data_IF_838295197677
#
_entry.id   IF_838295197677
#
_cell.length_a   1.000
_cell.length_b   1.000
_cell.length_c   1.000
_cell.angle_alpha   90.00
_cell.angle_beta   90.00
_cell.angle_gamma   90.00
#
_symmetry.space_group_name_H-M   'P 1'
#
loop_
_entity.id
_entity.type
_entity.pdbx_description
1 polymer ?
#
# COMPACT_ATOMS: atom_id res chain seq x y z
N UNK A 1 -18.51 6.79 12.12
CA UNK A 1 -17.62 5.69 11.83
C UNK A 1 -17.16 5.58 13.03
N UNK A 2 -18.48 4.29 13.80
CA UNK A 2 -18.39 3.52 14.49
C UNK A 2 -16.99 2.62 14.43
N UNK A 3 -15.94 3.10 15.02
CA UNK A 3 -14.90 2.25 15.14
C UNK A 3 -14.76 1.00 16.52
N UNK A 4 -15.92 1.03 16.93
CA UNK A 4 -16.01 0.30 17.87
C UNK A 4 -15.72 -1.56 17.52
N UNK A 5 -15.76 -2.34 16.35
CA UNK A 5 -15.31 -3.46 15.80
C UNK A 5 -13.37 -3.11 15.04
N UNK A 6 -12.70 -3.28 16.34
CA UNK A 6 -11.22 -4.13 15.49
C UNK A 6 -11.36 -5.04 14.19
N UNK A 7 -10.80 -4.94 12.96
CA UNK A 7 -10.59 -5.51 11.97
C UNK A 7 -11.56 -7.00 11.95
N UNK A 8 -12.80 -7.05 11.51
CA UNK A 8 -13.77 -8.15 11.63
C UNK A 8 -12.72 -8.93 11.31
N UNK A 9 -13.68 -10.50 11.55
CA UNK A 9 -12.75 -11.59 11.29
C UNK A 9 -13.07 -11.71 9.75
N UNK A 10 -12.05 -11.68 8.99
CA UNK A 10 -11.67 -12.43 7.20
C UNK A 10 -13.19 -13.13 6.57
N UNK A 11 -13.59 -13.81 7.83
CA UNK A 11 -15.17 -14.80 7.30
C UNK A 11 -16.24 -14.04 7.27
N UNK A 12 -16.31 -12.41 7.77
CA UNK A 12 -17.39 -11.62 7.94
C UNK A 12 -17.38 -10.46 6.23
N UNK A 13 -16.30 -10.33 6.03
CA UNK A 13 -16.04 -8.95 4.93
C UNK A 13 -14.77 -9.70 3.75
N UNK A 14 -15.54 -9.92 3.02
CA UNK A 14 -15.18 -10.25 1.69
C UNK A 14 -14.04 -8.90 0.92
N UNK A 15 -14.93 -7.74 0.49
CA UNK A 15 -14.02 -6.85 0.18
C UNK A 15 -14.99 -5.30 0.08
N UNK A 16 -14.49 -4.09 -0.15
CA UNK A 16 -15.23 -2.81 -0.70
C UNK A 16 -14.61 -2.61 -1.86
N UNK A 17 -15.90 -2.50 -2.18
CA UNK A 17 -15.47 -1.49 -3.77
C UNK A 17 -16.59 -0.44 -3.91
N UNK A 18 -15.22 0.52 -4.42
CA UNK A 18 -16.01 1.77 -4.43
C UNK A 18 -15.52 2.52 -5.31
N UNK A 19 -16.52 3.37 -6.11
CA UNK A 19 -16.25 3.82 -7.36
C UNK A 19 -15.62 5.31 -7.19
N UNK A 20 -14.66 5.64 -8.10
CA UNK A 20 -14.60 6.70 -8.14
C UNK A 20 -14.95 7.88 -9.56
N UNK A 21 -15.56 8.85 -9.32
CA UNK A 21 -16.39 9.42 -10.05
C UNK A 21 -15.30 10.78 -10.13
N UNK A 22 -15.55 11.65 -11.29
CA UNK A 22 -15.37 12.80 -11.52
C UNK A 22 -16.16 13.47 -13.11
N UNK A 23 -16.83 14.55 -12.25
CA UNK A 23 -17.95 15.16 -13.82
C UNK A 23 -18.76 13.65 -14.13
N UNK A 24 -19.52 12.63 -13.01
CA UNK A 24 -20.29 11.65 -13.47
C UNK A 24 -19.64 10.67 -14.38
N UNK A 25 -18.26 11.35 -14.26
CA UNK A 25 -17.93 10.00 -15.59
C UNK A 25 -16.79 9.09 -14.19
N UNK A 26 -16.86 7.76 -14.58
CA UNK A 26 -15.95 6.54 -13.65
C UNK A 26 -14.45 6.88 -14.09
N UNK A 27 -13.65 7.28 -12.66
CA UNK A 27 -11.88 7.55 -13.51
C UNK A 27 -11.44 6.14 -12.95
N UNK A 28 -11.83 5.47 -11.76
CA UNK A 28 -10.93 4.12 -11.34
C UNK A 28 -12.09 3.63 -10.27
N UNK A 29 -11.58 2.38 -9.84
CA UNK A 29 -12.49 1.39 -9.17
C UNK A 29 -11.52 1.02 -8.08
N UNK A 30 -11.70 1.42 -6.89
CA UNK A 30 -10.71 1.26 -5.27
C UNK A 30 -11.21 -0.39 -4.81
N UNK A 31 -10.78 -1.10 -4.92
CA UNK A 31 -10.72 -2.24 -4.65
C UNK A 31 -10.26 -2.51 -3.04
N UNK A 32 -10.78 -2.36 -1.94
CA UNK A 32 -10.27 -2.71 -0.37
C UNK A 32 -10.46 -3.98 -0.03
N UNK A 33 -9.81 -5.09 0.66
CA UNK A 33 -10.54 -6.34 1.25
C UNK A 33 -9.18 -6.13 2.21
N UNK A 34 -9.81 -7.24 3.23
CA UNK A 34 -8.66 -7.71 4.27
C UNK A 34 -7.37 -7.80 4.18
N UNK A 35 -7.05 -7.11 4.75
CA UNK A 35 -4.97 -7.50 4.47
C UNK A 35 -4.60 -9.45 4.55
N UNK A 36 -5.35 -10.07 5.54
CA UNK A 36 -5.08 -11.25 5.72
C UNK A 36 -5.60 -12.09 3.95
N UNK A 37 -6.38 -11.29 3.47
CA UNK A 37 -6.57 -11.93 2.14
C UNK A 37 -5.54 -12.11 1.15
N UNK A 38 -4.61 -10.90 1.18
CA UNK A 38 -3.47 -10.84 0.26
C UNK A 38 -2.06 -11.69 1.26
N UNK A 39 -2.17 -11.51 2.58
CA UNK A 39 -1.20 -11.72 3.35
C UNK A 39 -1.56 -12.25 4.57
N UNK A 40 -1.18 -13.64 4.89
CA UNK A 40 -1.56 -14.31 6.34
C UNK A 40 -0.65 -14.34 7.13
N UNK A 41 0.18 -14.10 8.02
CA UNK A 41 1.17 -14.76 8.66
C UNK A 41 1.37 -15.80 9.65
N UNK A 42 0.06 -16.27 9.67
CA UNK A 42 -0.28 -17.57 10.43
C UNK A 42 -0.52 -18.33 9.05
N UNK A 43 -0.20 -18.45 7.82
CA UNK A 43 -0.37 -19.26 7.22
C UNK A 43 0.19 -18.29 5.45
N UNK A 44 1.34 -18.11 5.60
CA UNK A 44 2.10 -17.23 4.96
C UNK A 44 2.40 -18.03 3.03
N UNK A 45 2.17 -19.56 3.45
CA UNK A 45 2.24 -20.18 2.21
C UNK A 45 0.94 -20.04 1.52
N UNK A 46 -0.11 -19.73 1.73
CA UNK A 46 -1.53 -19.69 1.35
C UNK A 46 -1.96 -18.93 0.11
N UNK A 47 -2.46 -19.88 -0.57
CA UNK A 47 -2.63 -19.01 -2.48
C UNK A 47 -3.34 -17.62 -2.17
N UNK A 48 -3.55 -16.94 -2.69
CA UNK A 48 -4.82 -15.89 -3.37
C UNK A 48 -5.66 -16.65 -3.21
N UNK A 49 -7.05 -15.57 -2.51
CA UNK A 49 -8.21 -16.11 -2.52
C UNK A 49 -8.56 -15.91 -3.75
N UNK A 50 -9.76 -17.07 -4.43
CA UNK A 50 -9.85 -17.01 -6.17
C UNK A 50 -10.48 -15.55 -6.39
N UNK A 51 -10.92 -14.64 -5.45
CA UNK A 51 -11.63 -13.31 -6.13
C UNK A 51 -10.19 -12.78 -6.11
N UNK A 52 -9.21 -13.04 -5.56
CA UNK A 52 -7.85 -12.24 -6.02
C UNK A 52 -6.98 -12.78 -7.10
N UNK A 53 -7.40 -13.88 -7.16
CA UNK A 53 -6.57 -14.91 -8.79
C UNK A 53 -7.23 -14.36 -9.91
N UNK A 54 -8.65 -14.10 -9.91
CA UNK A 54 -9.27 -13.21 -10.74
C UNK A 54 -9.07 -12.03 -11.13
N UNK A 55 -9.23 -11.24 -9.93
CA UNK A 55 -8.50 -9.59 -10.25
C UNK A 55 -7.51 -9.68 -10.76
N UNK A 56 -6.42 -10.49 -10.25
CA UNK A 56 -4.70 -10.75 -10.82
C UNK A 56 -4.65 -10.96 -12.60
N UNK A 57 -5.50 -11.61 -12.64
CA UNK A 57 -5.87 -12.38 -14.19
C UNK A 57 -6.51 -11.63 -15.21
N UNK A 58 -7.47 -10.53 -14.67
CA UNK A 58 -8.35 -9.37 -15.42
C UNK A 58 -7.55 -9.04 -16.20
N UNK A 59 -7.75 -8.65 -17.66
CA UNK A 59 -7.71 -7.78 -18.17
C UNK A 59 -7.22 -5.58 -18.06
N UNK A 60 -7.90 -5.53 -16.95
CA UNK A 60 -8.20 -4.38 -16.74
C UNK A 60 -7.04 -4.15 -16.31
N UNK A 61 -6.13 -3.04 -16.67
CA UNK A 61 -5.17 -2.33 -16.03
C UNK A 61 -5.61 -2.19 -14.63
N UNK A 62 -4.42 -2.42 -13.24
CA UNK A 62 -4.41 -2.50 -12.17
C UNK A 62 -3.15 -1.04 -11.59
N UNK A 63 -3.12 -0.54 -10.71
CA UNK A 63 -2.95 0.29 -9.59
C UNK A 63 -2.57 -0.52 -8.40
N UNK A 64 -1.26 -1.10 -8.21
CA UNK A 64 -1.32 -2.12 -6.85
C UNK A 64 -0.36 -0.92 -5.59
N UNK A 65 -1.36 -1.02 -4.92
CA UNK A 65 -1.08 -0.09 -3.77
C UNK A 65 0.08 -0.91 -3.04
N UNK A 66 1.10 -1.09 -2.53
CA UNK A 66 1.41 -1.89 -1.38
C UNK A 66 2.13 -1.20 -0.25
N UNK A 67 1.49 -1.72 0.76
CA UNK A 67 1.16 -1.00 1.99
C UNK A 67 2.61 -1.02 2.81
N UNK A 68 3.63 -0.08 3.18
CA UNK A 68 4.40 -0.59 3.92
C UNK A 68 4.43 0.01 5.77
N UNK A 69 5.28 -0.71 6.69
CA UNK A 69 4.52 0.25 7.82
C UNK A 69 5.95 0.28 8.71
N UNK A 70 6.90 1.15 9.14
CA UNK A 70 7.25 1.02 9.64
C UNK A 70 7.68 0.17 10.94
N UNK A 71 6.69 0.06 11.88
CA UNK A 71 6.80 -0.99 13.01
C UNK A 71 6.31 -2.63 13.37
N UNK A 72 6.09 -2.91 12.39
CA UNK A 72 5.65 -4.22 11.95
C UNK A 72 7.49 -5.09 12.62
N UNK A 73 6.50 -5.68 13.86
CA UNK A 73 7.93 -6.22 14.95
C UNK A 73 8.52 -7.58 14.39
N UNK A 74 7.63 -8.31 13.79
CA UNK A 74 8.15 -9.57 13.38
C UNK A 74 9.23 -9.97 12.23
N UNK A 75 9.78 -10.44 12.20
CA UNK A 75 11.49 -10.56 11.15
C UNK A 75 10.63 -11.77 10.36
N UNK A 76 10.02 -12.51 10.65
CA UNK A 76 9.80 -13.55 9.96
C UNK A 76 8.31 -13.15 9.17
N UNK A 77 7.52 -12.36 9.67
CA UNK A 77 6.16 -12.08 8.87
C UNK A 77 6.94 -11.01 7.81
N UNK A 78 7.83 -10.16 7.84
CA UNK A 78 8.44 -8.64 7.14
C UNK A 78 9.18 -10.10 5.59
N UNK A 79 10.09 -10.82 6.36
CA UNK A 79 10.23 -11.75 5.30
C UNK A 79 9.45 -13.02 4.64
N UNK A 80 8.09 -12.81 5.27
CA UNK A 80 6.95 -13.59 4.46
C UNK A 80 6.29 -12.56 3.84
N UNK A 81 5.97 -11.15 4.00
CA UNK A 81 5.44 -10.47 3.31
C UNK A 81 6.50 -10.09 2.27
N UNK A 82 7.94 -9.71 2.03
CA UNK A 82 8.67 -9.56 1.34
C UNK A 82 8.22 -10.49 -0.41
N UNK A 83 8.41 -11.89 0.04
CA UNK A 83 7.67 -13.06 -0.88
C UNK A 83 6.49 -12.59 -1.30
N UNK A 84 5.58 -12.49 -0.56
CA UNK A 84 4.15 -12.61 -1.14
C UNK A 84 4.41 -10.89 -2.19
N UNK A 85 5.06 -9.74 -2.21
CA UNK A 85 5.23 -9.04 -2.80
C UNK A 85 5.92 -9.57 -3.89
N UNK A 86 7.08 -10.20 -4.14
CA UNK A 86 7.52 -10.88 -4.96
C UNK A 86 6.63 -11.69 -5.47
N UNK A 87 5.84 -12.40 -5.02
CA UNK A 87 5.22 -13.31 -5.90
C UNK A 87 4.10 -12.66 -7.03
N UNK A 88 3.41 -11.72 -6.05
CA UNK A 88 2.85 -10.61 -6.76
C UNK A 88 3.25 -10.13 -8.11
N UNK A 89 4.04 -9.33 -7.55
CA UNK A 89 4.96 -8.89 -8.91
C UNK A 89 5.00 -9.79 -9.99
N UNK A 90 5.30 -11.10 -10.06
CA UNK A 90 5.81 -11.62 -11.09
C UNK A 90 4.46 -12.14 -12.03
N UNK A 91 2.74 -11.74 -11.46
CA UNK A 91 2.13 -12.22 -12.02
C UNK A 91 1.57 -10.84 -12.38
N UNK A 92 1.99 -9.84 -11.94
CA UNK A 92 1.63 -8.26 -12.59
C UNK A 92 1.65 -8.43 -14.43
N UNK A 93 0.70 -7.90 -14.57
CA UNK A 93 0.66 -7.47 -16.15
C UNK A 93 2.12 -6.13 -16.47
N UNK A 94 2.04 -6.56 -17.98
CA UNK A 94 3.16 -5.02 -18.24
C UNK A 94 2.23 -3.83 -18.07
N UNK A 95 1.42 -3.74 -18.00
CA UNK A 95 0.35 -2.47 -18.42
C UNK A 95 -0.17 -2.14 -16.69
N UNK A 96 0.47 -2.85 -15.93
CA UNK A 96 0.18 -2.89 -14.63
C UNK A 96 0.84 -1.81 -13.92
N UNK A 97 0.85 -1.26 -12.74
CA UNK A 97 1.60 -0.10 -11.80
C UNK A 97 1.33 -0.38 -10.67
N UNK A 98 2.90 -0.62 -9.84
CA UNK A 98 2.29 -0.23 -8.71
C UNK A 98 3.16 1.04 -7.55
N UNK A 99 2.82 1.29 -6.48
CA UNK A 99 3.14 2.60 -5.67
C UNK A 99 2.98 1.99 -4.28
N UNK A 100 4.52 2.17 -3.69
CA UNK A 100 4.39 1.81 -2.42
C UNK A 100 3.75 2.81 -1.50
N UNK A 101 3.11 2.60 -0.75
CA UNK A 101 2.53 3.34 0.39
C UNK A 101 3.37 3.56 1.48
N UNK A 102 4.15 4.13 1.83
CA UNK A 102 4.90 4.23 3.46
C UNK A 102 4.07 4.87 4.22
N UNK A 103 3.32 4.25 5.26
CA UNK A 103 2.07 4.07 5.63
C UNK A 103 2.66 4.59 7.08
N UNK A 104 2.13 5.05 7.93
CA UNK A 104 2.51 5.64 9.80
C UNK A 104 3.54 6.14 9.36
N UNK A 105 4.41 7.18 8.75
CA UNK A 105 5.32 7.77 8.97
C UNK A 105 4.93 8.92 9.86
N UNK A 106 4.32 9.45 10.59
CA UNK A 106 4.43 10.14 11.67
C UNK A 106 5.05 10.02 12.77
N UNK A 107 5.14 8.55 13.29
CA UNK A 107 5.69 7.74 14.26
C UNK A 107 6.88 6.64 13.63
N UNK A 108 7.25 7.12 12.40
CA UNK A 108 8.49 6.59 11.90
C UNK A 108 9.49 7.98 12.48
N UNK A 109 10.94 7.18 12.59
CA UNK A 109 12.29 8.03 12.79
C UNK A 109 12.19 8.66 11.52
N UNK A 110 12.17 8.03 10.31
CA UNK A 110 12.36 8.95 9.31
C UNK A 110 11.21 10.62 8.76
N UNK A 111 10.63 10.77 9.97
CA UNK A 111 9.48 11.51 10.12
C UNK A 111 10.33 13.31 10.01
N UNK A 112 10.26 13.81 9.38
CA UNK A 112 10.75 15.21 9.13
C UNK A 112 10.12 16.47 9.18
N UNK A 113 8.29 16.25 10.05
CA UNK A 113 7.30 16.74 9.97
C UNK A 113 5.81 16.94 9.00
N UNK A 114 5.11 17.47 9.10
CA UNK A 114 4.39 17.10 7.95
C UNK A 114 4.75 17.93 6.49
N UNK A 115 4.51 16.71 5.92
CA UNK A 115 4.68 17.12 3.95
C UNK A 115 6.53 16.49 3.82
N UNK A 116 7.45 16.62 4.87
CA UNK A 116 8.56 16.95 4.69
C UNK A 116 9.37 15.46 4.84
N UNK A 117 8.78 14.60 5.10
CA UNK A 117 9.37 13.43 4.47
C UNK A 117 10.14 12.97 3.70
N UNK A 118 11.60 12.28 3.85
CA UNK A 118 12.51 12.38 2.88
C UNK A 118 12.02 11.10 1.99
N UNK A 119 11.10 10.89 0.90
CA UNK A 119 11.91 9.23 0.35
C UNK A 119 12.97 8.82 0.39
N UNK A 120 13.80 9.59 0.46
CA UNK A 120 15.37 8.81 0.11
C UNK A 120 15.34 7.99 1.16
N UNK A 121 15.18 8.77 2.31
CA UNK A 121 15.81 8.07 3.88
C UNK A 121 14.43 7.16 3.95
N UNK A 122 13.47 7.11 3.45
CA UNK A 122 12.37 6.30 3.76
C UNK A 122 12.65 4.77 3.08
N UNK A 123 13.16 5.05 1.63
CA UNK A 123 13.30 4.09 1.01
C UNK A 123 14.72 3.29 1.66
N UNK A 124 15.26 3.96 2.31
CA UNK A 124 16.60 3.37 3.26
C UNK A 124 16.18 2.49 4.03
N UNK A 125 15.48 2.90 4.95
CA UNK A 125 14.64 2.72 6.42
C UNK A 125 14.13 1.56 5.92
N UNK A 126 13.29 1.40 4.88
CA UNK A 126 11.79 0.27 4.50
C UNK A 126 12.97 -1.14 4.03
N UNK A 127 14.17 -0.66 3.41
CA UNK A 127 14.66 -1.28 2.82
C UNK A 127 16.09 -2.43 3.79
N UNK A 128 15.90 -1.35 4.88
CA UNK A 128 16.78 -2.55 5.94
C UNK A 128 15.47 -3.16 7.05
N UNK A 129 14.66 -2.66 6.88
CA UNK A 129 13.64 -3.42 7.84
C UNK A 129 12.87 -4.85 6.67
N UNK A 130 12.23 -4.89 5.35
CA UNK A 130 12.14 -5.22 4.19
C UNK A 130 13.53 -5.78 3.22
N UNK A 131 14.37 -6.10 3.97
CA UNK A 131 15.28 -6.63 2.28
C UNK A 131 14.46 -7.42 1.60
N UNK A 132 15.17 -6.70 0.27
CA UNK A 132 14.90 -7.28 -0.95
C UNK A 132 13.31 -6.95 -1.33
N UNK A 133 12.50 -6.06 -0.86
CA UNK A 133 10.96 -5.61 -1.09
C UNK A 133 10.77 -5.11 -2.86
N UNK A 134 12.14 -3.97 -2.87
CA UNK A 134 12.39 -3.66 -4.06
C UNK A 134 12.88 -4.03 -4.89
N UNK A 135 13.75 -5.26 -5.02
CA UNK A 135 14.15 -5.91 -5.73
C UNK A 135 13.78 -6.24 -7.21
N UNK A 136 12.34 -6.72 -7.21
CA UNK A 136 11.85 -7.06 -8.74
C UNK A 136 11.53 -5.89 -9.57
N UNK A 137 11.15 -4.48 -8.64
CA UNK A 137 10.66 -3.26 -9.08
C UNK A 137 11.81 -2.41 -9.36
N UNK A 138 13.32 -3.34 -9.29
CA UNK A 138 14.37 -2.29 -10.21
C UNK A 138 14.36 -2.59 -12.19
N UNK A 139 14.59 -0.92 -12.37
CA UNK A 139 14.40 -0.72 -13.69
C UNK A 139 15.36 -1.47 -14.22
N UNK A 140 15.59 -2.52 -15.70
CA UNK A 140 16.06 -3.28 -15.98
C UNK A 140 16.72 -2.33 -17.23
N UNK A 141 16.10 -1.65 -17.86
CA UNK A 141 16.36 -0.90 -19.11
C UNK A 141 16.77 0.02 -18.74
N UNK A 142 18.56 -0.03 -19.71
CA UNK A 142 19.31 0.90 -19.62
C UNK A 142 19.53 2.13 -19.73
N UNK A 143 18.46 2.76 -20.87
CA UNK A 143 17.98 4.24 -20.84
C UNK A 143 17.46 4.75 -19.91
N UNK A 144 16.04 4.42 -19.47
CA UNK A 144 15.36 4.60 -17.87
C UNK A 144 16.00 4.74 -17.08
N UNK A 145 16.99 3.88 -17.13
CA UNK A 145 17.92 3.62 -15.49
C UNK A 145 18.58 4.99 -15.07
N UNK A 146 19.18 5.75 -15.91
CA UNK A 146 19.87 7.16 -16.00
C UNK A 146 18.95 7.79 -15.25
N UNK A 147 17.90 8.02 -15.03
CA UNK A 147 16.86 8.91 -13.95
C UNK A 147 15.89 8.51 -13.36
N UNK A 148 15.59 6.60 -13.44
CA UNK A 148 14.42 6.11 -12.68
C UNK A 148 15.12 4.84 -12.04
N UNK A 149 15.60 4.98 -10.95
CA UNK A 149 16.12 3.44 -10.81
C UNK A 149 14.53 1.89 -10.59
N UNK A 150 13.73 2.75 -10.05
CA UNK A 150 12.40 1.64 -10.14
C UNK A 150 11.22 1.84 -10.94
N UNK A 151 10.41 1.15 -11.02
CA UNK A 151 9.91 0.93 -11.73
C UNK A 151 7.99 0.68 -11.26
N UNK A 152 8.24 1.23 -10.16
CA UNK A 152 7.00 1.54 -9.29
C UNK A 152 7.16 2.96 -8.72
N UNK A 153 6.44 3.76 -8.38
CA UNK A 153 6.25 5.13 -6.97
C UNK A 153 6.16 4.74 -5.91
N UNK A 154 6.64 5.63 -5.07
CA UNK A 154 6.60 5.74 -3.66
C UNK A 154 5.93 7.15 -3.04
N UNK A 155 5.24 6.61 -2.04
CA UNK A 155 4.12 8.15 -1.63
C UNK A 155 4.58 8.01 0.00
N UNK A 156 4.88 8.49 0.48
CA UNK A 156 4.81 9.15 2.00
C UNK A 156 2.94 9.03 2.59
N UNK A 157 2.74 8.59 3.27
CA UNK A 157 1.51 8.58 4.25
C UNK A 157 1.38 8.40 5.48
N UNK A 158 -0.02 9.44 5.53
CA UNK A 158 -0.41 9.25 6.88
C UNK A 158 -2.22 9.61 6.90
N UNK A 159 -3.08 8.55 7.77
CA UNK A 159 -4.65 8.50 7.63
C UNK A 159 -5.31 9.73 8.84
N UNK A 160 -4.55 9.81 9.66
CA UNK A 160 -5.01 10.44 10.70
C UNK A 160 -4.41 9.84 12.13
N UNK A 161 -5.18 10.23 13.43
CA UNK A 161 -4.60 9.69 14.24
C UNK A 161 -6.12 10.05 15.34
N UNK A 162 -6.01 8.23 16.15
CA UNK A 162 -6.48 7.39 16.85
C UNK A 162 -6.48 8.11 18.02
N UNK A 163 -7.50 8.84 18.96
CA UNK A 163 -7.03 9.09 20.41
C UNK A 163 -7.91 8.48 21.52
N UNK A 164 -7.80 7.79 22.43
CA UNK A 164 -8.83 7.22 23.49
C UNK A 164 -8.81 8.25 24.32
N UNK A 165 -10.45 8.52 24.19
CA UNK A 165 -10.52 9.20 25.37
C UNK A 165 -10.73 8.66 26.97
N UNK A 166 -11.14 9.45 27.83
CA UNK A 166 -11.32 9.02 29.30
C UNK A 166 -12.50 7.65 29.54
N UNK A 167 -13.53 8.00 28.08
CA UNK A 167 -14.42 7.07 28.56
C UNK A 167 -14.02 5.97 27.41
N UNK A 168 -13.30 5.62 27.16
CA UNK A 168 -13.13 4.45 26.01
C UNK A 168 -13.29 4.31 25.07
N UNK A 169 -13.60 5.52 24.89
CA UNK A 169 -13.84 5.48 22.92
C UNK A 169 -12.94 5.78 22.08
N UNK A 170 -12.53 5.86 20.88
CA UNK A 170 -11.46 6.57 20.25
C UNK A 170 -12.19 7.43 19.46
N UNK A 171 -11.44 8.86 19.40
CA UNK A 171 -11.85 9.28 18.59
C UNK A 171 -10.85 9.57 17.45
N UNK A 172 -11.29 9.87 15.96
CA UNK A 172 -10.35 9.91 14.66
C UNK A 172 -10.44 11.81 14.45
N UNK A 173 -8.88 11.85 14.33
CA UNK A 173 -8.68 13.33 13.91
C UNK A 173 -7.72 13.00 12.78
N UNK A 174 -8.70 13.46 11.83
CA UNK A 174 -7.87 13.30 10.20
C UNK A 174 -6.45 13.91 10.08
N UNK A 175 -5.64 13.42 9.17
CA UNK A 175 -4.37 13.45 9.19
C UNK A 175 -4.62 14.83 8.19
N UNK A 176 -3.24 15.16 7.77
CA UNK A 176 -2.59 16.34 6.52
C UNK A 176 -3.02 16.14 5.84
N UNK A 177 -4.17 16.77 4.47
CA UNK A 177 -4.68 17.01 3.71
C UNK A 177 -3.59 16.17 2.06
N UNK A 178 -2.09 16.77 3.11
CA UNK A 178 -1.35 16.70 1.88
C UNK A 178 -0.79 15.43 1.34
N UNK A 179 -0.79 14.44 2.43
CA UNK A 179 -0.59 12.59 2.24
C UNK A 179 -1.73 12.58 1.07
N UNK A 180 -3.13 12.81 1.65
CA UNK A 180 -4.27 12.10 0.48
C UNK A 180 -3.75 13.12 -0.91
N UNK A 181 -3.71 14.46 -0.75
CA UNK A 181 -3.42 14.81 -2.37
C UNK A 181 -2.16 14.10 -2.95
N UNK A 182 -1.30 13.94 -2.10
CA UNK A 182 0.38 13.49 -2.99
C UNK A 182 -0.25 11.78 -3.67
N UNK A 183 -0.89 11.16 -2.80
CA UNK A 183 -1.20 9.39 -2.93
C UNK A 183 -2.10 9.67 -4.06
N UNK A 184 -2.93 10.66 -4.28
CA UNK A 184 -4.04 11.01 -5.32
C UNK A 184 -3.63 11.00 -6.31
N UNK A 185 -3.13 12.18 -6.44
CA UNK A 185 -2.10 12.73 -7.64
C UNK A 185 -0.92 11.45 -8.30
N UNK A 186 -0.83 10.34 -7.38
CA UNK A 186 0.22 9.30 -7.73
C UNK A 186 -0.60 8.55 -8.13
N UNK A 187 -1.65 7.78 -8.07
CA UNK A 187 -2.76 7.31 -7.60
C UNK A 187 -3.14 7.65 -9.67
N UNK A 188 -3.72 8.94 -9.86
CA UNK A 188 -4.48 9.26 -11.12
C UNK A 188 -3.36 9.67 -12.08
N UNK A 189 -1.96 9.48 -11.83
CA UNK A 189 -0.56 9.53 -12.71
C UNK A 189 -0.55 8.06 -13.58
N UNK A 190 -0.65 7.14 -12.43
CA UNK A 190 -0.64 5.62 -12.62
C UNK A 190 -1.80 5.15 -13.63
N UNK A 191 -3.00 5.65 -13.36
CA UNK A 191 -4.21 5.22 -14.09
C UNK A 191 -4.59 6.28 -15.74
N UNK A 192 -3.77 7.29 -15.97
CA UNK A 192 -3.54 7.77 -17.17
C UNK A 192 -2.70 7.55 -18.29
N UNK A 193 -1.82 6.56 -17.41
CA UNK A 193 -0.70 6.75 -18.86
C UNK A 193 0.86 5.66 -18.36
#
# INVERSE_FOLDING_TARGET
LNTDYAAESPEQISFMLVEVLKDGRRVCQLLEAPGEHYFDPNNPKSSFPAYVNTIISSKNRKVWMIMVEPDWKDDSDRKNYVKRVVDLKKRMRPRDAAIFVLNKVDISPIFGGIGRTSITRALREVNNQYPGIFTQFKNQNPITKLWKDYNCDFVAFQTGTFTETGSGRLTYQEGPREYCVKLWKCITKKIRG
#
